data_IF_948774864161
#
_entry.id   IF_948774864161
#
_cell.length_a   1.000
_cell.length_b   1.000
_cell.length_c   1.000
_cell.angle_alpha   90.00
_cell.angle_beta   90.00
_cell.angle_gamma   90.00
#
_symmetry.space_group_name_H-M   'P 1'
#
loop_
_entity.id
_entity.type
_entity.pdbx_description
1 polymer ?
#
# COMPACT_ATOMS: atom_id res chain seq x y z
N UNK A 1 -28.71 16.05 42.18
CA UNK A 1 -27.28 16.31 41.10
C UNK A 1 -26.96 14.86 40.92
N UNK A 2 -26.51 14.86 39.50
CA UNK A 2 -25.84 13.33 38.90
C UNK A 2 -24.65 13.52 39.68
N UNK A 3 -24.03 12.30 39.96
CA UNK A 3 -22.64 12.79 40.13
C UNK A 3 -21.96 12.13 38.87
N UNK A 4 -21.02 13.23 39.08
CA UNK A 4 -19.66 13.08 37.98
C UNK A 4 -18.98 11.98 38.08
N UNK A 5 -19.26 11.28 37.53
CA UNK A 5 -18.39 9.95 36.98
C UNK A 5 -17.08 10.74 36.68
N UNK A 6 -15.80 9.80 37.20
CA UNK A 6 -14.60 10.43 37.25
C UNK A 6 -14.52 9.78 35.72
N UNK A 7 -14.03 10.25 34.99
CA UNK A 7 -13.47 9.68 33.55
C UNK A 7 -12.53 8.25 33.85
N UNK A 8 -13.10 7.44 33.46
CA UNK A 8 -11.91 5.98 33.74
C UNK A 8 -10.83 6.41 33.20
N UNK A 9 -9.43 6.44 33.84
CA UNK A 9 -7.63 6.76 33.63
C UNK A 9 -7.52 5.16 32.61
N UNK A 10 -7.10 5.29 31.44
CA UNK A 10 -6.07 4.28 30.94
C UNK A 10 -4.95 4.07 30.38
N UNK A 11 -3.82 3.25 31.05
CA UNK A 11 -2.75 3.56 31.30
C UNK A 11 -2.43 3.04 30.04
N UNK A 12 -1.75 4.44 28.88
CA UNK A 12 -0.76 3.72 28.28
C UNK A 12 0.80 3.50 27.84
N UNK A 13 1.46 2.66 27.47
CA UNK A 13 2.74 2.67 27.08
C UNK A 13 3.13 2.42 25.78
N UNK A 14 3.89 3.36 25.47
CA UNK A 14 4.39 3.58 24.16
C UNK A 14 5.76 2.88 23.51
N UNK A 15 5.76 2.20 22.87
CA UNK A 15 7.26 1.49 22.57
C UNK A 15 7.84 2.84 21.01
N UNK A 16 8.02 3.31 21.23
CA UNK A 16 9.39 4.25 19.82
C UNK A 16 8.84 5.21 20.40
N UNK A 17 10.04 6.09 19.68
CA UNK A 17 9.64 8.22 19.75
C UNK A 17 10.42 8.04 18.60
N UNK A 18 9.86 7.67 17.49
CA UNK A 18 10.35 8.37 16.05
C UNK A 18 9.54 9.65 15.71
N UNK A 19 9.19 9.64 14.61
CA UNK A 19 7.92 10.46 13.68
C UNK A 19 6.50 10.31 14.47
N UNK A 20 6.32 9.00 14.41
CA UNK A 20 4.78 8.95 14.70
C UNK A 20 4.41 8.92 16.23
N UNK A 21 5.64 8.17 16.63
CA UNK A 21 5.36 8.25 18.34
C UNK A 21 5.89 9.82 19.16
N UNK A 22 6.43 10.37 18.86
CA UNK A 22 6.67 11.95 18.50
C UNK A 22 5.35 12.82 18.51
N UNK A 23 4.44 12.39 17.54
CA UNK A 23 3.37 13.05 17.61
C UNK A 23 2.32 12.15 18.01
N UNK A 24 1.98 11.25 18.63
CA UNK A 24 1.33 10.87 19.63
C UNK A 24 1.43 11.58 20.91
N UNK A 25 2.96 11.72 21.64
CA UNK A 25 2.95 12.46 22.84
C UNK A 25 2.90 13.83 22.42
N UNK A 26 2.93 14.16 21.56
CA UNK A 26 2.84 15.48 21.27
C UNK A 26 0.95 16.30 21.36
N UNK A 27 0.58 15.07 20.97
CA UNK A 27 -1.21 15.07 20.94
C UNK A 27 -1.76 14.95 22.89
N UNK A 28 -0.59 13.65 23.19
CA UNK A 28 -1.02 13.49 24.89
C UNK A 28 -0.89 14.42 26.03
N UNK A 29 0.57 15.40 25.37
CA UNK A 29 0.80 16.21 26.20
C UNK A 29 0.22 17.76 26.10
N UNK A 30 -0.56 18.26 25.06
CA UNK A 30 -0.66 19.26 24.96
C UNK A 30 -2.40 19.65 25.00
N UNK A 31 -3.07 18.57 25.06
CA UNK A 31 -4.34 18.79 25.26
C UNK A 31 -5.04 17.83 24.64
N UNK A 32 -6.09 16.62 25.25
CA UNK A 32 -7.26 16.06 25.17
C UNK A 32 -8.14 16.66 25.73
N UNK A 33 -8.48 17.98 25.82
CA UNK A 33 -9.50 18.70 26.01
C UNK A 33 -10.89 18.99 25.09
N UNK A 34 -10.55 18.25 24.36
CA UNK A 34 -12.14 17.85 22.97
C UNK A 34 -13.18 16.83 23.79
N UNK A 35 -14.01 16.20 22.87
CA UNK A 35 -15.05 15.89 23.83
C UNK A 35 -15.13 14.49 24.17
N UNK A 36 -13.58 13.64 24.03
CA UNK A 36 -12.57 12.77 24.33
C UNK A 36 -12.15 12.43 25.40
N UNK A 37 -11.21 13.46 25.69
CA UNK A 37 -10.85 13.80 27.04
C UNK A 37 -11.90 14.39 28.22
N UNK A 38 -13.47 14.42 28.43
CA UNK A 38 -14.14 14.51 29.38
C UNK A 38 -14.96 13.19 29.70
N UNK A 39 -14.53 12.12 28.79
CA UNK A 39 -14.92 10.60 28.78
C UNK A 39 -13.56 9.85 29.52
N UNK A 40 -12.89 9.96 29.03
CA UNK A 40 -11.66 8.96 29.39
C UNK A 40 -10.32 9.91 29.38
N UNK A 41 -9.67 9.42 30.55
CA UNK A 41 -8.36 9.89 30.59
C UNK A 41 -7.76 9.00 30.00
N UNK A 42 -6.71 9.67 29.01
CA UNK A 42 -5.41 8.98 28.57
C UNK A 42 -4.40 9.27 29.72
N UNK A 43 -3.29 8.07 29.90
CA UNK A 43 -2.48 8.47 30.70
C UNK A 43 -1.00 7.59 30.53
N UNK A 44 0.15 8.25 29.85
CA UNK A 44 0.82 7.83 29.14
C UNK A 44 2.45 7.57 30.26
N UNK A 45 2.05 6.63 30.71
CA UNK A 45 2.71 5.56 31.56
C UNK A 45 4.37 5.53 31.33
N UNK A 46 5.04 4.91 31.00
CA UNK A 46 6.16 4.81 29.92
C UNK A 46 6.63 4.84 28.74
N UNK A 47 7.87 5.57 27.92
CA UNK A 47 7.87 5.64 26.76
C UNK A 47 9.16 4.80 26.49
N UNK A 48 9.28 4.04 25.61
CA UNK A 48 10.39 3.29 25.07
C UNK A 48 11.19 3.75 23.70
N UNK A 49 12.33 4.14 24.06
CA UNK A 49 13.40 4.49 22.44
C UNK A 49 14.54 4.19 23.04
N UNK A 50 15.51 4.01 21.95
CA UNK A 50 16.73 3.83 22.06
C UNK A 50 17.87 4.79 22.77
N UNK A 51 17.36 5.95 22.49
CA UNK A 51 18.26 7.25 23.02
C UNK A 51 16.86 8.08 23.65
N UNK A 52 17.11 8.16 24.80
CA UNK A 52 15.82 8.75 25.37
C UNK A 52 16.36 10.29 25.54
N UNK A 53 17.30 10.45 26.06
CA UNK A 53 17.96 11.80 26.05
C UNK A 53 17.60 13.03 24.89
N UNK A 54 18.24 12.11 24.00
CA UNK A 54 17.53 12.91 22.23
C UNK A 54 16.66 13.32 21.93
N UNK A 55 15.27 12.89 23.18
CA UNK A 55 13.85 13.53 22.61
C UNK A 55 13.40 14.60 23.33
N UNK A 56 12.55 15.12 22.43
CA UNK A 56 11.87 16.32 22.49
C UNK A 56 11.22 17.06 23.57
N UNK A 57 10.50 15.46 24.57
CA UNK A 57 10.03 15.61 25.59
C UNK A 57 10.68 15.20 27.05
N UNK A 58 12.08 14.89 26.58
CA UNK A 58 12.49 14.01 27.90
C UNK A 58 13.09 15.09 28.83
N UNK A 59 13.93 15.88 28.44
CA UNK A 59 13.62 17.03 29.03
C UNK A 59 12.75 17.72 30.33
N UNK A 60 11.15 17.53 29.48
CA UNK A 60 10.33 18.01 30.55
C UNK A 60 9.74 16.90 31.60
N UNK A 61 10.14 15.61 30.88
CA UNK A 61 9.50 14.62 31.47
C UNK A 61 10.24 13.33 31.30
N UNK A 62 11.68 13.42 32.11
CA UNK A 62 12.24 12.34 32.34
C UNK A 62 12.04 10.68 32.92
N UNK A 63 11.06 11.19 33.80
CA UNK A 63 10.46 10.14 34.60
C UNK A 63 9.97 8.80 33.17
N UNK A 64 9.41 9.51 32.11
CA UNK A 64 8.50 8.91 31.71
C UNK A 64 9.71 7.92 30.65
N UNK A 65 10.80 8.41 30.29
CA UNK A 65 11.33 7.50 29.40
C UNK A 65 12.52 6.54 29.93
N UNK A 66 11.98 5.68 28.49
CA UNK A 66 13.41 4.27 29.27
C UNK A 66 14.01 4.03 27.77
N UNK A 67 14.83 3.03 27.96
CA UNK A 67 16.05 2.27 26.84
C UNK A 67 15.79 0.67 27.19
N UNK A 68 14.72 0.51 27.80
CA UNK A 68 14.15 -0.81 28.12
C UNK A 68 13.11 -1.20 27.83
N UNK A 69 12.46 -1.77 26.75
CA UNK A 69 11.08 -2.29 26.77
C UNK A 69 10.43 -2.87 27.17
N UNK A 70 11.05 -3.95 28.09
CA UNK A 70 10.56 -4.23 29.56
C UNK A 70 10.24 -3.68 30.64
N UNK A 71 10.44 -2.37 30.81
CA UNK A 71 9.30 -1.29 31.49
C UNK A 71 8.61 -0.46 31.12
N UNK A 72 8.33 -1.03 29.73
CA UNK A 72 7.03 -0.45 29.00
C UNK A 72 5.42 -1.68 29.46
N UNK A 73 6.27 -3.04 28.70
CA UNK A 73 5.36 -3.75 29.09
C UNK A 73 5.20 -4.42 30.15
N UNK A 74 5.85 -4.74 30.75
CA UNK A 74 5.68 -5.16 32.42
C UNK A 74 5.00 -3.98 33.49
N UNK A 75 5.10 -3.14 33.32
CA UNK A 75 4.45 -2.01 33.95
C UNK A 75 2.98 -1.78 33.96
N UNK A 76 3.21 -1.76 35.54
CA UNK A 76 1.58 -2.93 36.16
C UNK A 76 0.38 -1.52 35.72
N UNK A 77 0.69 -0.60 35.64
CA UNK A 77 -0.29 0.19 35.42
C UNK A 77 -0.12 0.52 33.43
N UNK A 78 0.25 0.18 32.90
CA UNK A 78 -0.32 0.27 31.65
C UNK A 78 -1.12 -0.82 30.95
N UNK A 79 -2.16 -0.89 30.47
CA UNK A 79 -3.40 -1.32 30.14
C UNK A 79 -3.20 -1.52 28.38
N UNK A 80 -2.71 -0.01 27.20
CA UNK A 80 -2.29 -0.16 26.28
C UNK A 80 -1.65 -0.24 25.67
N UNK A 81 -0.53 -0.93 25.02
CA UNK A 81 0.61 -0.74 24.24
C UNK A 81 0.25 -0.03 23.06
N UNK A 82 1.17 1.18 22.91
CA UNK A 82 1.07 1.49 21.54
C UNK A 82 2.58 1.00 20.60
N UNK A 83 2.59 0.28 19.62
CA UNK A 83 3.66 0.14 18.86
C UNK A 83 4.37 0.86 17.72
N UNK A 84 4.67 1.40 17.86
CA UNK A 84 5.40 2.70 17.19
C UNK A 84 6.83 2.57 16.71
N UNK A 85 7.65 1.61 16.69
CA UNK A 85 8.90 1.34 16.56
C UNK A 85 9.47 1.99 15.29
N UNK A 86 9.36 1.61 14.14
CA UNK A 86 9.42 2.53 12.56
C UNK A 86 10.48 0.76 12.24
N UNK A 87 9.63 0.28 11.01
CA UNK A 87 10.34 -0.44 10.37
C UNK A 87 11.46 -0.46 9.83
N UNK A 88 12.44 -1.11 10.09
CA UNK A 88 14.35 -0.81 8.95
C UNK A 88 14.05 -1.46 8.32
N UNK A 89 14.37 -2.86 9.12
CA UNK A 89 15.10 -3.86 8.21
C UNK A 89 14.06 -4.91 8.99
N UNK A 90 13.79 -6.02 7.84
CA UNK A 90 13.27 -7.59 7.88
C UNK A 90 13.88 -8.21 9.79
N UNK A 91 15.41 -8.18 9.73
CA UNK A 91 15.72 -8.98 10.84
C UNK A 91 14.95 -7.91 12.31
N UNK A 92 14.92 -6.81 12.57
CA UNK A 92 13.95 -5.99 13.83
C UNK A 92 12.56 -6.94 13.73
N UNK A 93 11.58 -7.44 12.77
CA UNK A 93 10.87 -8.13 13.08
C UNK A 93 10.50 -8.94 13.82
N UNK A 94 10.99 -10.07 13.80
CA UNK A 94 11.02 -10.82 15.27
C UNK A 94 11.11 -9.99 16.62
N UNK A 95 11.64 -9.65 16.82
CA UNK A 95 12.09 -8.64 18.16
C UNK A 95 10.28 -7.80 18.37
N UNK A 96 9.78 -7.55 17.10
CA UNK A 96 8.87 -6.51 17.19
C UNK A 96 7.57 -6.99 17.46
N UNK A 97 7.66 -8.38 16.78
CA UNK A 97 6.59 -9.14 17.21
C UNK A 97 6.18 -9.90 18.43
N UNK A 98 7.90 -10.03 19.44
CA UNK A 98 7.97 -10.19 20.60
C UNK A 98 7.30 -9.60 21.76
N UNK A 99 7.59 -8.38 20.83
CA UNK A 99 7.16 -7.57 22.34
C UNK A 99 6.05 -7.21 22.00
N UNK A 100 5.03 -7.45 21.16
CA UNK A 100 3.56 -7.61 20.94
C UNK A 100 3.12 -8.95 21.48
N UNK A 101 3.47 -9.67 21.74
CA UNK A 101 3.03 -11.49 22.09
C UNK A 101 3.69 -11.38 23.74
N UNK A 102 4.59 -10.43 24.21
CA UNK A 102 4.75 -9.72 25.88
C UNK A 102 3.42 -9.17 26.49
N UNK A 103 3.27 -7.99 25.77
CA UNK A 103 2.50 -6.92 25.93
C UNK A 103 0.79 -7.90 26.12
N UNK A 104 0.75 -9.21 25.27
CA UNK A 104 -0.68 -10.18 25.11
C UNK A 104 -0.66 -11.10 26.99
N UNK A 105 0.66 -11.41 26.75
CA UNK A 105 0.91 -12.50 28.22
C UNK A 105 0.69 -11.67 29.37
N UNK A 106 1.04 -10.22 29.56
CA UNK A 106 0.91 -9.21 30.15
C UNK A 106 -0.50 -8.73 31.05
N UNK A 107 -1.30 -9.19 29.32
CA UNK A 107 -2.68 -9.05 29.45
C UNK A 107 -3.36 -7.25 28.79
N UNK A 108 -1.99 -7.45 28.15
CA UNK A 108 -2.26 -5.55 28.05
C UNK A 108 -2.60 -5.50 26.36
N UNK A 109 -3.82 -4.92 26.31
CA UNK A 109 -3.94 -4.68 24.37
C UNK A 109 -3.32 -3.89 23.89
N UNK A 110 -3.21 -4.25 22.61
CA UNK A 110 -2.03 -3.60 21.32
C UNK A 110 -2.60 -2.92 20.14
N UNK A 111 -2.00 -1.11 20.31
CA UNK A 111 -2.60 -1.07 19.20
C UNK A 111 -0.88 -0.60 18.06
N UNK A 112 -0.80 -1.14 17.24
CA UNK A 112 0.58 -1.31 16.51
C UNK A 112 0.33 -0.24 14.98
N UNK A 113 1.19 0.34 14.45
CA UNK A 113 1.55 1.39 13.33
C UNK A 113 2.35 0.38 12.54
N UNK A 114 2.89 -0.82 12.52
CA UNK A 114 4.29 -1.74 11.64
C UNK A 114 3.32 -2.73 11.03
N UNK A 115 2.78 -2.47 9.77
CA UNK A 115 2.05 -2.93 8.56
C UNK A 115 2.88 -4.10 8.18
N UNK A 116 4.54 -3.97 8.48
CA UNK A 116 5.19 -5.30 8.09
C UNK A 116 5.68 -6.62 9.16
N UNK A 117 5.09 -6.01 10.55
CA UNK A 117 5.31 -6.99 11.44
C UNK A 117 3.64 -7.80 11.29
N UNK A 118 2.97 -7.25 10.67
CA UNK A 118 1.15 -7.78 10.75
C UNK A 118 1.34 -8.64 9.60
N UNK A 119 1.99 -8.47 8.37
CA UNK A 119 1.97 -8.78 7.18
C UNK A 119 2.91 -10.02 7.37
N UNK A 120 4.11 -10.50 8.28
CA UNK A 120 4.67 -11.53 8.02
C UNK A 120 4.13 -12.11 9.51
N UNK A 121 3.87 -11.95 10.87
CA UNK A 121 3.23 -12.30 11.98
C UNK A 121 1.94 -12.22 12.27
N UNK A 122 1.04 -11.93 11.61
CA UNK A 122 -0.41 -11.23 11.66
C UNK A 122 -1.21 -12.60 11.99
N UNK A 123 -0.98 -13.10 11.40
CA UNK A 123 -1.74 -15.38 12.24
C UNK A 123 -1.16 -15.61 13.52
N UNK A 124 0.00 -15.41 13.96
CA UNK A 124 0.57 -15.92 15.31
C UNK A 124 0.29 -14.25 15.96
N UNK A 125 0.44 -13.66 16.49
CA UNK A 125 -0.53 -12.11 16.76
C UNK A 125 -1.72 -12.31 17.32
N UNK A 126 -2.52 -12.40 15.67
CA UNK A 126 -3.90 -12.59 16.06
C UNK A 126 -4.68 -13.72 17.13
N UNK A 127 -3.94 -14.73 16.45
CA UNK A 127 -3.82 -16.02 17.52
C UNK A 127 -3.70 -15.94 18.83
N UNK A 128 -2.32 -15.41 19.16
CA UNK A 128 -2.20 -14.99 20.71
C UNK A 128 -2.82 -13.99 21.52
N UNK A 129 -3.38 -12.84 20.70
CA UNK A 129 -4.71 -12.13 20.65
C UNK A 129 -5.93 -12.34 21.49
N UNK A 130 -5.99 -13.18 20.63
CA UNK A 130 -7.68 -13.80 20.94
C UNK A 130 -7.18 -14.92 22.32
N UNK A 131 -6.26 -15.44 22.71
CA UNK A 131 -5.67 -16.70 23.32
C UNK A 131 -5.46 -16.10 24.72
N UNK A 132 -5.13 -14.52 24.81
CA UNK A 132 -5.16 -14.05 25.99
C UNK A 132 -6.61 -13.18 26.37
N UNK A 133 -7.56 -13.16 25.55
CA UNK A 133 -8.42 -12.12 25.39
C UNK A 133 -8.18 -10.67 25.31
N UNK A 134 -6.64 -10.14 25.06
CA UNK A 134 -6.79 -8.80 24.29
C UNK A 134 -6.78 -8.79 23.21
N UNK A 135 -7.12 -7.61 23.28
CA UNK A 135 -7.68 -6.93 21.92
C UNK A 135 -6.25 -6.06 20.64
N UNK A 136 -5.94 -6.41 19.45
CA UNK A 136 -5.66 -5.75 18.71
C UNK A 136 -6.05 -4.82 17.65
N UNK A 137 -5.74 -3.45 17.31
CA UNK A 137 -5.78 -2.56 16.81
C UNK A 137 -4.46 -2.21 15.88
N UNK A 138 -5.46 -1.86 14.43
CA UNK A 138 -4.11 -1.10 14.04
C UNK A 138 -3.93 -0.54 12.34
N UNK A 139 -5.18 0.28 12.53
CA UNK A 139 -5.60 1.16 11.91
C UNK A 139 -4.35 2.00 10.94
N UNK A 140 -3.57 2.68 11.72
CA UNK A 140 -2.80 3.13 11.48
C UNK A 140 -1.56 2.37 10.11
N UNK A 141 -1.95 0.87 10.13
CA UNK A 141 -1.01 0.23 9.20
C UNK A 141 -1.43 0.51 7.92
N UNK A 142 -2.44 1.03 7.56
CA UNK A 142 -3.08 1.19 6.06
C UNK A 142 -3.84 2.22 6.17
N UNK A 143 -3.17 3.14 4.84
CA UNK A 143 -3.43 4.51 4.67
C UNK A 143 -3.64 5.88 5.54
N UNK A 144 -2.41 5.40 6.40
CA UNK A 144 -2.26 6.41 7.66
C UNK A 144 -3.52 7.24 8.39
N UNK A 145 -3.85 8.25 7.86
CA UNK A 145 -4.77 8.95 8.68
C UNK A 145 -6.55 8.48 7.81
N UNK A 146 -6.12 7.64 7.06
CA UNK A 146 -7.44 7.16 6.60
C UNK A 146 -8.33 5.66 6.83
N UNK A 147 -9.55 6.17 7.64
CA UNK A 147 -10.02 4.98 8.24
C UNK A 147 -10.23 3.37 7.34
N UNK A 148 -9.53 2.67 7.19
CA UNK A 148 -9.65 1.95 5.96
C UNK A 148 -10.06 0.73 6.57
N UNK A 149 -9.43 0.06 7.86
CA UNK A 149 -9.82 -1.68 8.74
C UNK A 149 -10.95 -1.05 9.29
N UNK A 150 -11.50 0.21 9.61
CA UNK A 150 -12.33 0.17 10.36
C UNK A 150 -13.78 0.43 9.43
N UNK A 151 -13.53 1.45 8.62
CA UNK A 151 -14.44 1.33 7.33
C UNK A 151 -14.92 -0.24 7.00
N UNK A 152 -13.85 -0.88 6.62
CA UNK A 152 -13.89 -2.40 6.40
C UNK A 152 -14.67 -3.19 7.46
N UNK A 153 -14.48 -3.16 8.66
CA UNK A 153 -15.01 -4.28 9.64
C UNK A 153 -15.87 -3.70 10.35
N UNK A 154 -16.46 -2.26 10.25
CA UNK A 154 -17.24 -1.73 10.91
C UNK A 154 -18.25 -1.37 9.51
N UNK A 155 -18.27 -0.08 9.27
CA UNK A 155 -19.36 0.50 8.48
C UNK A 155 -19.57 -0.24 6.96
N UNK A 156 -19.05 -1.42 6.34
CA UNK A 156 -19.01 -2.49 5.49
C UNK A 156 -19.25 -3.62 6.04
N UNK A 157 -19.69 -4.22 7.26
CA UNK A 157 -19.58 -5.16 8.09
C UNK A 157 -20.79 -6.20 7.25
N UNK A 158 -21.66 -5.76 6.86
CA UNK A 158 -22.70 -7.18 5.81
C UNK A 158 -22.60 -6.58 4.31
N UNK A 159 -21.25 -6.00 3.94
CA UNK A 159 -21.29 -6.39 2.51
C UNK A 159 -20.18 -7.19 1.87
N UNK A 160 -20.25 -7.87 1.03
CA UNK A 160 -19.79 -8.87 0.29
C UNK A 160 -18.39 -8.38 -0.54
N UNK A 161 -17.32 -8.40 -0.25
CA UNK A 161 -16.48 -7.75 -0.87
C UNK A 161 -16.20 -8.45 -2.42
N UNK A 162 -16.37 -7.37 -3.44
CA UNK A 162 -15.98 -8.12 -4.78
C UNK A 162 -14.91 -7.52 -5.25
N UNK A 163 -14.41 -6.37 -4.90
CA UNK A 163 -12.65 -5.67 -5.28
C UNK A 163 -12.43 -4.33 -3.97
N UNK A 164 -11.08 -4.72 -3.89
CA UNK A 164 -10.75 -3.79 -2.67
C UNK A 164 -9.77 -3.19 -3.60
N UNK A 165 -9.17 -1.99 -4.19
CA UNK A 165 -8.37 -1.69 -5.09
C UNK A 165 -7.79 -0.28 -4.87
N UNK A 166 -6.60 0.22 -4.95
CA UNK A 166 -6.24 2.15 -5.06
C UNK A 166 -5.19 2.12 -4.71
N UNK A 167 -4.51 3.67 -4.38
CA UNK A 167 -3.67 4.00 -4.81
C UNK A 167 -3.11 4.09 -3.04
N UNK A 168 -2.14 2.88 -2.59
CA UNK A 168 -1.59 3.03 -1.13
C UNK A 168 -0.19 3.35 -0.64
N UNK A 169 0.14 3.82 -1.78
CA UNK A 169 1.70 4.42 -1.72
C UNK A 169 1.98 5.85 -2.09
N UNK A 170 2.24 6.77 -1.17
CA UNK A 170 1.41 8.24 -1.89
C UNK A 170 3.33 8.63 -2.51
N UNK A 171 3.88 8.30 -1.78
CA UNK A 171 5.56 8.16 -3.02
C UNK A 171 5.68 8.18 -4.34
N UNK A 172 4.66 7.05 -4.90
CA UNK A 172 4.88 6.14 -5.77
C UNK A 172 4.15 7.05 -6.64
N UNK A 173 2.49 7.52 -6.31
CA UNK A 173 1.87 8.35 -6.72
C UNK A 173 2.31 10.19 -6.91
N UNK A 174 3.02 10.30 -6.20
CA UNK A 174 3.86 11.60 -6.54
C UNK A 174 4.92 11.37 -7.93
N UNK A 175 5.57 10.80 -7.27
CA UNK A 175 6.61 10.11 -8.45
C UNK A 175 5.76 10.31 -10.09
N UNK A 176 4.43 9.54 -10.25
CA UNK A 176 3.95 9.31 -11.60
C UNK A 176 3.33 10.52 -11.49
N UNK A 177 3.27 10.83 -10.74
CA UNK A 177 1.71 12.21 -11.08
C UNK A 177 2.85 13.82 -11.59
N UNK A 178 4.66 13.59 -10.93
CA UNK A 178 5.53 14.85 -12.05
C UNK A 178 5.52 14.55 -13.02
N UNK A 179 5.90 12.94 -13.30
CA UNK A 179 6.40 12.65 -14.82
C UNK A 179 4.98 13.16 -15.66
N UNK A 180 4.12 12.78 -15.57
CA UNK A 180 2.55 13.16 -15.80
C UNK A 180 2.65 14.39 -16.38
N UNK A 181 2.51 15.27 -15.47
CA UNK A 181 2.39 16.45 -15.80
C UNK A 181 3.63 17.56 -16.04
N UNK A 182 4.94 16.88 -15.19
CA UNK A 182 5.71 18.02 -16.54
C UNK A 182 6.75 17.19 -17.32
N UNK A 183 6.42 16.10 -17.84
CA UNK A 183 7.36 15.25 -18.81
C UNK A 183 8.48 14.53 -17.94
N UNK A 184 9.03 14.71 -16.88
CA UNK A 184 10.24 14.53 -16.21
C UNK A 184 10.26 12.95 -16.11
N UNK A 185 11.99 12.84 -16.68
CA UNK A 185 12.04 11.20 -15.85
C UNK A 185 11.92 10.99 -14.49
N UNK A 186 11.82 9.66 -14.76
CA UNK A 186 12.00 8.82 -13.05
C UNK A 186 12.90 9.39 -12.18
N UNK A 187 14.22 9.84 -12.78
CA UNK A 187 14.98 10.27 -11.92
C UNK A 187 14.79 11.03 -11.05
N UNK A 188 14.39 12.12 -11.81
CA UNK A 188 14.36 13.28 -11.76
C UNK A 188 13.06 13.94 -10.89
N UNK A 189 11.83 12.86 -11.35
CA UNK A 189 10.62 13.40 -10.53
C UNK A 189 10.75 12.77 -8.95
N UNK A 190 11.92 11.12 -8.80
CA UNK A 190 12.73 10.49 -7.50
C UNK A 190 13.26 11.57 -6.72
N UNK A 191 13.66 12.52 -6.97
CA UNK A 191 14.96 13.15 -6.93
C UNK A 191 14.05 14.62 -6.54
N UNK A 192 12.95 14.98 -6.86
CA UNK A 192 11.92 16.06 -6.46
C UNK A 192 11.31 15.67 -5.33
N UNK A 193 11.00 14.43 -5.21
CA UNK A 193 10.61 13.86 -4.04
C UNK A 193 11.03 13.63 -2.74
N UNK A 194 12.29 13.98 -2.82
CA UNK A 194 13.29 13.03 -1.72
C UNK A 194 13.49 14.90 -0.97
N UNK A 195 13.28 15.78 -2.48
CA UNK A 195 13.62 17.27 -1.38
C UNK A 195 12.98 18.03 -0.86
N UNK A 196 11.39 16.96 -1.66
CA UNK A 196 10.30 17.71 -0.60
C UNK A 196 9.68 16.82 0.35
N UNK A 197 10.70 15.71 0.78
CA UNK A 197 10.26 14.94 1.61
C UNK A 197 9.33 14.10 1.73
N UNK A 198 9.01 13.44 0.45
CA UNK A 198 7.67 12.41 0.57
C UNK A 198 8.39 11.20 -0.17
N UNK A 199 9.84 11.00 -0.23
CA UNK A 199 11.04 9.57 -0.22
C UNK A 199 11.98 10.05 0.73
N UNK A 200 11.91 9.03 0.99
CA UNK A 200 13.28 9.13 1.91
C UNK A 200 14.82 8.54 1.05
N UNK A 201 16.14 8.86 1.69
CA UNK A 201 16.98 8.35 1.03
C UNK A 201 17.02 7.10 0.32
N UNK A 202 16.48 6.44 1.02
CA UNK A 202 16.81 4.80 0.80
C UNK A 202 15.17 4.50 -0.03
N UNK A 203 14.51 4.85 -1.12
CA UNK A 203 13.19 4.93 -0.98
C UNK A 203 12.60 3.14 -1.84
N UNK A 204 13.59 1.79 -2.00
CA UNK A 204 13.70 0.92 -2.40
C UNK A 204 12.30 0.27 -1.98
N UNK A 205 11.64 0.63 -0.96
CA UNK A 205 10.59 -0.33 -0.81
C UNK A 205 9.10 0.31 -0.81
N UNK A 206 9.43 1.83 -1.35
CA UNK A 206 8.09 2.64 -2.13
C UNK A 206 8.13 2.01 -3.50
N UNK A 207 9.40 2.45 -4.32
CA UNK A 207 9.03 2.16 -5.80
C UNK A 207 9.15 1.24 -6.30
N UNK A 208 9.46 -0.21 -5.32
CA UNK A 208 9.79 -1.45 -6.08
C UNK A 208 8.00 -2.03 -5.29
N UNK A 209 6.98 -1.45 -4.88
CA UNK A 209 6.36 -1.81 -4.16
C UNK A 209 5.55 -2.94 -3.15
N UNK A 210 6.80 -2.98 -2.63
CA UNK A 210 6.83 -3.52 -1.03
C UNK A 210 6.39 -2.88 0.07
N UNK A 211 5.77 -1.72 0.08
CA UNK A 211 4.97 -0.94 1.15
C UNK A 211 3.95 -0.97 0.57
N UNK A 212 3.56 -0.61 -0.83
CA UNK A 212 1.63 -1.33 -1.21
C UNK A 212 1.44 -2.56 -0.88
N UNK A 213 2.56 -3.84 -0.98
CA UNK A 213 2.00 -5.37 -0.60
C UNK A 213 1.67 -5.77 0.62
N UNK A 214 2.75 -4.84 1.64
CA UNK A 214 2.33 -5.05 3.20
C UNK A 214 0.87 -4.70 3.69
N UNK A 215 0.70 -3.44 2.99
CA UNK A 215 -0.98 -3.05 2.95
C UNK A 215 -1.95 -3.68 2.36
N UNK A 216 -1.67 -4.18 1.22
CA UNK A 216 -2.66 -5.03 0.80
C UNK A 216 -2.87 -6.23 1.31
N UNK A 217 -1.94 -6.88 2.15
CA UNK A 217 -1.78 -7.96 2.64
C UNK A 217 -2.60 -7.97 3.81
N UNK A 218 -3.11 -6.49 4.25
CA UNK A 218 -3.99 -6.51 5.50
C UNK A 218 -5.34 -6.21 5.21
N UNK A 219 -5.32 -5.30 4.12
CA UNK A 219 -6.40 -4.98 3.59
C UNK A 219 -7.14 -6.42 2.79
N UNK A 220 -6.40 -7.64 2.60
CA UNK A 220 -6.95 -8.90 1.88
C UNK A 220 -7.52 -9.83 3.31
N UNK A 221 -6.40 -9.31 3.95
CA UNK A 221 -6.90 -10.36 5.47
C UNK A 221 -8.38 -9.88 5.89
N UNK A 222 -8.82 -8.54 5.98
CA UNK A 222 -9.58 -7.84 6.96
C UNK A 222 -11.14 -7.74 5.45
N UNK A 223 -10.85 -7.91 4.01
CA UNK A 223 -11.67 -7.85 3.40
C UNK A 223 -12.15 -9.04 2.99
N UNK A 224 -11.21 -9.59 2.74
CA UNK A 224 -11.14 -11.26 2.06
C UNK A 224 -10.94 -12.66 2.97
N UNK A 225 -10.90 -12.28 4.54
CA UNK A 225 -10.25 -13.58 5.32
C UNK A 225 -9.10 -14.22 5.01
N UNK A 226 -7.81 -13.54 4.18
CA UNK A 226 -7.01 -14.10 3.29
C UNK A 226 -5.37 -13.50 3.65
N UNK A 227 -4.98 -14.91 4.33
CA UNK A 227 -3.67 -14.41 5.35
C UNK A 227 -2.73 -14.77 4.70
N UNK A 228 -2.31 -13.64 3.39
CA UNK A 228 -1.16 -14.27 2.95
C UNK A 228 0.57 -13.46 3.31
N UNK A 229 1.27 -13.96 2.76
CA UNK A 229 2.76 -13.54 3.29
C UNK A 229 3.45 -12.36 2.55
N UNK A 230 4.85 -11.87 2.84
CA UNK A 230 4.70 -11.14 2.20
C UNK A 230 5.85 -11.97 0.98
N UNK A 231 5.98 -11.26 -0.45
CA UNK A 231 6.63 -12.29 -1.29
C UNK A 231 5.69 -13.21 -2.09
N UNK A 232 4.42 -13.22 -1.66
CA UNK A 232 3.48 -14.30 -2.64
C UNK A 232 2.77 -13.54 -3.46
N UNK A 233 2.66 -12.64 -3.35
CA UNK A 233 1.74 -11.49 -4.43
C UNK A 233 2.71 -10.91 -5.26
N UNK A 234 2.09 -11.17 -6.89
CA UNK A 234 2.73 -10.64 -7.51
C UNK A 234 3.03 -9.14 -7.59
N UNK A 235 3.49 -8.39 -8.01
CA UNK A 235 4.42 -7.37 -7.37
C UNK A 235 5.64 -6.93 -8.43
N UNK A 236 5.06 -5.49 -8.88
CA UNK A 236 5.86 -4.83 -10.06
C UNK A 236 5.91 -3.47 -9.44
N UNK A 237 7.26 -2.73 -9.67
CA UNK A 237 7.41 -1.44 -8.93
C UNK A 237 7.41 -0.22 -10.49
N UNK A 238 7.77 0.79 -10.15
CA UNK A 238 7.62 2.18 -10.85
C UNK A 238 8.85 2.53 -11.71
N UNK A 239 10.07 1.96 -11.73
CA UNK A 239 11.23 1.95 -12.19
C UNK A 239 11.63 2.20 -13.69
N UNK A 240 10.79 1.20 -13.97
CA UNK A 240 10.65 0.91 -15.40
C UNK A 240 9.70 2.08 -16.09
N UNK A 241 8.78 3.08 -15.51
CA UNK A 241 7.96 3.49 -16.27
C UNK A 241 8.99 5.24 -16.54
N UNK A 242 8.19 5.39 -17.91
CA UNK A 242 9.26 6.82 -18.53
C UNK A 242 8.07 7.68 -19.30
N UNK A 243 8.58 8.86 -18.76
CA UNK A 243 7.37 9.69 -19.58
C UNK A 243 6.54 9.58 -21.13
N UNK A 244 7.34 8.82 -21.46
CA UNK A 244 6.71 8.61 -22.90
C UNK A 244 5.66 7.21 -22.83
N UNK A 245 5.78 6.82 -21.75
CA UNK A 245 4.30 6.06 -21.41
C UNK A 245 2.76 6.76 -21.22
N UNK A 246 3.37 7.88 -20.30
CA UNK A 246 2.07 8.80 -20.18
C UNK A 246 1.38 9.40 -21.30
N UNK A 247 2.19 9.74 -22.68
CA UNK A 247 2.15 10.05 -23.90
C UNK A 247 0.84 9.32 -24.26
N UNK A 248 1.34 7.75 -24.16
CA UNK A 248 0.92 6.45 -25.01
C UNK A 248 -0.65 6.35 -24.15
N UNK A 249 -0.76 6.66 -22.70
CA UNK A 249 -1.50 6.75 -21.91
C UNK A 249 -2.83 7.65 -22.29
N UNK A 250 -2.04 8.99 -22.90
CA UNK A 250 -3.45 9.98 -23.07
C UNK A 250 -3.95 9.19 -24.35
N UNK A 251 -3.06 8.97 -25.35
CA UNK A 251 -3.72 8.27 -26.55
C UNK A 251 -4.77 6.81 -26.26
N UNK A 252 -4.39 5.90 -25.48
CA UNK A 252 -4.95 4.55 -25.11
C UNK A 252 -6.25 5.35 -23.87
N UNK A 253 -7.88 5.78 -24.60
CA UNK A 253 -8.93 5.77 -23.99
C UNK A 253 -8.83 7.34 -23.27
N UNK A 254 -7.39 8.03 -23.25
CA UNK A 254 -7.18 9.48 -22.50
C UNK A 254 -6.45 8.59 -21.00
N UNK A 255 -6.40 7.43 -20.36
CA UNK A 255 -5.80 7.29 -19.38
C UNK A 255 -4.61 7.65 -19.10
N UNK A 256 -4.02 7.03 -17.50
CA UNK A 256 -3.03 8.04 -17.25
C UNK A 256 -2.51 6.69 -16.42
N UNK A 257 -1.31 6.62 -15.71
CA UNK A 257 -0.85 5.42 -15.21
C UNK A 257 -0.40 5.76 -13.44
N UNK A 258 -1.08 4.74 -12.75
CA UNK A 258 -1.18 4.81 -11.01
C UNK A 258 -0.46 3.32 -10.57
N UNK A 259 0.59 3.28 -9.49
CA UNK A 259 0.40 2.04 -8.81
C UNK A 259 -0.62 1.60 -8.14
N UNK A 260 -1.28 0.74 -8.44
CA UNK A 260 -2.50 0.02 -8.33
C UNK A 260 -1.95 -0.98 -7.08
N UNK A 261 -2.69 -1.29 -5.74
CA UNK A 261 -2.87 -2.55 -5.04
C UNK A 261 -3.90 -2.57 -5.40
N UNK A 262 -4.36 -4.59 -5.73
CA UNK A 262 -5.45 -4.84 -6.23
C UNK A 262 -5.72 -6.03 -5.23
N UNK A 263 -6.88 -6.28 -4.77
CA UNK A 263 -7.46 -7.21 -4.31
C UNK A 263 -9.10 -7.78 -5.26
N UNK A 264 -9.34 -8.37 -6.07
CA UNK A 264 -10.39 -8.92 -6.44
C UNK A 264 -10.84 -10.30 -6.50
N UNK A 265 -11.96 -10.36 -6.31
CA UNK A 265 -13.19 -11.96 -6.54
C UNK A 265 -12.93 -12.77 -7.62
N UNK A 266 -12.53 -13.60 -7.85
CA UNK A 266 -13.08 -14.32 -9.28
C UNK A 266 -14.09 -16.12 -8.59
N UNK A 267 -15.11 -15.69 -8.60
CA UNK A 267 -15.74 -16.41 -7.97
C UNK A 267 -15.46 -17.04 -6.73
N UNK A 268 -14.73 -18.22 -6.18
CA UNK A 268 -14.35 -18.83 -5.10
C UNK A 268 -12.59 -18.53 -4.44
N UNK A 269 -12.36 -17.73 -5.97
CA UNK A 269 -10.58 -16.99 -5.61
C UNK A 269 -10.65 -15.90 -5.71
N UNK A 270 -9.21 -14.99 -5.30
CA UNK A 270 -9.02 -13.46 -5.39
C UNK A 270 -7.54 -13.44 -5.59
N UNK A 271 -7.74 -12.94 -6.37
CA UNK A 271 -6.84 -11.95 -7.67
C UNK A 271 -6.18 -11.09 -6.38
N UNK A 272 -5.12 -10.78 -6.39
CA UNK A 272 -4.22 -10.17 -5.65
C UNK A 272 -2.40 -9.60 -6.01
N UNK A 273 -2.40 -8.46 -6.13
CA UNK A 273 -1.30 -8.00 -7.30
C UNK A 273 -1.20 -6.42 -6.80
N UNK A 274 0.25 -6.08 -6.77
CA UNK A 274 0.26 -4.45 -6.98
C UNK A 274 1.06 -4.48 -7.92
N UNK A 275 1.20 -2.98 -8.74
CA UNK A 275 1.58 -2.87 -10.04
C UNK A 275 1.13 -1.37 -10.51
N UNK A 276 2.07 -1.08 -11.50
CA UNK A 276 1.82 0.58 -12.23
C UNK A 276 0.70 0.15 -12.83
N UNK A 277 -0.59 0.33 -13.23
CA UNK A 277 -1.55 0.50 -14.07
C UNK A 277 -2.29 1.36 -14.97
N UNK A 278 -2.24 0.94 -16.30
CA UNK A 278 -2.74 2.44 -16.81
C UNK A 278 -4.68 2.47 -16.30
N UNK A 279 -4.53 3.59 -15.99
CA UNK A 279 -5.91 3.71 -15.70
C UNK A 279 -6.94 4.93 -16.32
N UNK A 280 -8.44 4.20 -16.70
CA UNK A 280 -8.64 5.25 -17.23
C UNK A 280 -9.45 6.62 -17.01
N UNK A 281 -9.48 8.01 -17.77
CA UNK A 281 -9.53 9.19 -16.76
C UNK A 281 -11.03 9.24 -16.35
N UNK A 282 -11.80 8.54 -16.96
CA UNK A 282 -13.22 7.85 -16.22
C UNK A 282 -13.22 7.62 -14.76
N UNK A 283 -12.18 6.58 -14.46
CA UNK A 283 -12.15 6.36 -13.37
C UNK A 283 -11.26 7.22 -12.16
N UNK A 284 -12.26 7.03 -10.63
CA UNK A 284 -11.81 8.20 -9.85
C UNK A 284 -10.54 8.29 -9.57
N UNK A 285 -9.61 6.82 -9.23
CA UNK A 285 -7.93 6.91 -9.13
C UNK A 285 -7.53 7.81 -9.87
N UNK A 286 -7.81 7.63 -11.28
CA UNK A 286 -7.36 8.91 -12.85
C UNK A 286 -6.65 10.08 -11.87
N UNK A 287 -7.76 10.76 -11.38
CA UNK A 287 -7.83 12.07 -10.48
C UNK A 287 -6.93 12.11 -9.74
N UNK A 288 -6.82 11.18 -8.64
CA UNK A 288 -5.71 11.31 -7.56
C UNK A 288 -4.81 11.68 -7.71
N UNK A 289 -4.11 13.07 -7.08
CA UNK A 289 -3.25 13.53 -7.51
C UNK A 289 -2.01 13.22 -6.33
N UNK A 290 -0.70 13.68 -6.44
CA UNK A 290 0.56 14.34 -5.56
C UNK A 290 0.92 13.03 -4.59
N UNK A 291 0.96 13.07 -3.39
CA UNK A 291 1.06 12.23 -2.01
C UNK A 291 0.01 11.42 -1.87
N UNK A 292 -1.37 11.69 -2.32
CA UNK A 292 -2.77 11.54 -1.70
C UNK A 292 -2.96 9.73 -2.30
N UNK A 293 -3.46 9.00 -0.86
CA UNK A 293 -3.69 8.08 -1.41
C UNK A 293 -5.52 7.51 -1.30
N UNK A 294 -5.59 6.90 -2.46
CA UNK A 294 -7.49 6.49 -2.49
C UNK A 294 -7.63 4.92 -2.49
N UNK A 295 -8.67 4.93 -1.78
CA UNK A 295 -8.85 2.95 -1.62
C UNK A 295 -10.72 2.93 -1.92
N UNK A 296 -10.48 2.00 -2.93
CA UNK A 296 -11.70 1.60 -3.72
C UNK A 296 -12.52 1.09 -3.20
N UNK A 297 -13.49 0.83 -2.96
CA UNK A 297 -14.30 -0.54 -2.24
C UNK A 297 -15.64 -0.81 -2.75
N UNK A 298 -15.73 -1.97 -3.65
CA UNK A 298 -17.04 -2.46 -4.75
C UNK A 298 -17.63 -3.65 -3.66
N UNK A 299 -18.86 -3.68 -3.38
CA UNK A 299 -19.29 -4.94 -2.52
C UNK A 299 -20.48 -5.15 -3.35
N UNK A 300 -20.90 -6.78 -3.22
CA UNK A 300 -22.20 -7.39 -4.66
C UNK A 300 -23.23 -6.69 -3.91
N UNK A 301 -23.46 -5.95 -2.85
CA UNK A 301 -24.95 -5.69 -2.72
C UNK A 301 -25.25 -3.94 -3.65
N UNK A 302 -23.71 -3.12 -3.10
CA UNK A 302 -23.81 -1.83 -3.57
C UNK A 302 -23.51 -1.94 -5.05
N UNK A 303 -22.83 -2.90 -5.57
CA UNK A 303 -22.43 -3.04 -7.26
C UNK A 303 -23.91 -3.64 -8.35
N UNK A 304 -24.80 -3.57 -7.81
CA UNK A 304 -26.20 -4.50 -8.08
C UNK A 304 -26.22 -3.37 -9.69
N UNK A 305 -25.30 -3.94 -11.01
CA UNK A 305 -26.19 -3.66 -11.49
C UNK A 305 -24.48 -2.53 -12.09
N UNK A 306 -23.50 -2.98 -12.12
CA UNK A 306 -22.25 -1.52 -12.37
C UNK A 306 -21.46 -2.77 -13.19
N UNK A 307 -20.05 -2.35 -13.53
CA UNK A 307 -19.24 -3.62 -13.97
C UNK A 307 -18.49 -3.89 -13.21
N UNK A 308 -17.66 -4.65 -13.11
CA UNK A 308 -16.44 -5.32 -12.22
C UNK A 308 -15.63 -4.42 -11.90
N UNK A 309 -15.62 -3.35 -12.19
CA UNK A 309 -13.74 -2.47 -12.06
C UNK A 309 -14.84 -0.98 -11.29
N UNK A 310 -16.05 -0.70 -10.90
CA UNK A 310 -16.90 0.51 -10.39
C UNK A 310 -16.32 0.42 -9.34
N UNK A 311 -16.40 1.81 -8.43
CA UNK A 311 -16.03 2.13 -7.37
C UNK A 311 -17.15 2.25 -6.49
N UNK A 312 -18.11 1.62 -5.55
CA UNK A 312 -18.99 1.89 -4.89
C UNK A 312 -18.71 2.67 -3.51
N UNK A 313 -17.65 2.67 -3.04
CA UNK A 313 -17.26 4.11 -2.21
C UNK A 313 -15.76 3.77 -2.22
N UNK A 314 -15.16 5.42 -2.00
CA UNK A 314 -13.98 5.86 -2.01
C UNK A 314 -13.71 6.62 -0.47
N UNK A 315 -12.43 6.38 -0.08
CA UNK A 315 -12.00 6.16 1.06
C UNK A 315 -10.84 7.35 0.12
N UNK A 316 -10.16 8.62 0.91
CA UNK A 316 -9.69 9.37 0.02
C UNK A 316 -9.00 10.62 1.33
N UNK A 317 -7.68 10.36 1.42
CA UNK A 317 -6.85 11.13 2.62
C UNK A 317 -4.90 11.32 2.33
N UNK A 318 -4.33 11.77 3.25
CA UNK A 318 -3.12 11.34 3.86
C UNK A 318 -2.98 10.38 4.23
N UNK A 319 -2.00 9.29 2.81
CA UNK A 319 -1.84 8.18 3.09
C UNK A 319 -0.63 7.53 4.11
N UNK A 320 0.14 8.65 4.76
CA UNK A 320 1.41 8.74 5.38
C UNK A 320 1.92 9.81 6.37
N UNK A 321 2.58 10.20 7.05
CA UNK A 321 3.23 11.21 8.01
C UNK A 321 2.27 11.26 9.47
N UNK A 322 3.60 11.78 10.08
CA UNK A 322 3.47 11.94 11.64
C UNK A 322 2.18 11.80 12.19
N UNK A 323 1.79 13.09 11.82
CA UNK A 323 -0.06 13.36 12.81
C UNK A 323 -0.89 12.90 11.70
N UNK A 324 -1.26 12.29 10.74
CA UNK A 324 -2.30 11.14 10.53
C UNK A 324 -2.04 10.30 10.76
N UNK A 325 -0.78 9.45 10.84
CA UNK A 325 -0.76 8.43 11.77
C UNK A 325 -0.64 8.50 13.16
N UNK A 326 -0.79 9.39 13.81
CA UNK A 326 -0.77 9.50 15.18
C UNK A 326 -2.49 9.39 15.66
N UNK A 327 -3.16 10.20 14.57
CA UNK A 327 -4.42 10.07 15.17
C UNK A 327 -5.21 9.07 14.67
N UNK A 328 -5.03 7.97 13.72
CA UNK A 328 -5.35 6.79 13.52
C UNK A 328 -5.44 5.75 14.99
N UNK A 329 -3.65 6.30 15.26
CA UNK A 329 -3.21 5.63 16.47
C UNK A 329 -4.16 5.50 17.67
N UNK A 330 -4.29 6.75 18.27
CA UNK A 330 -5.09 7.38 19.44
C UNK A 330 -6.19 6.85 18.89
N UNK A 331 -7.07 7.05 17.83
CA UNK A 331 -8.23 6.51 17.83
C UNK A 331 -8.69 5.42 17.60
N UNK A 332 -8.00 4.20 17.68
CA UNK A 332 -7.90 3.07 18.57
C UNK A 332 -7.71 2.86 19.78
N UNK A 333 -6.86 3.58 20.06
CA UNK A 333 -6.11 3.56 21.54
C UNK A 333 -7.81 4.35 22.07
N UNK A 334 -8.43 5.29 21.86
CA UNK A 334 -9.68 5.44 22.81
C UNK A 334 -10.92 4.50 22.12
N UNK A 335 -10.57 4.03 21.45
CA UNK A 335 -11.94 2.62 21.02
C UNK A 335 -11.41 1.50 22.14
N UNK A 336 -10.12 0.77 22.13
CA UNK A 336 -9.89 0.13 23.11
C UNK A 336 -10.47 0.83 24.67
N UNK A 337 -10.31 2.01 25.19
CA UNK A 337 -10.74 2.80 26.10
C UNK A 337 -12.17 2.45 26.23
N UNK A 338 -12.98 3.00 25.34
CA UNK A 338 -14.07 3.16 25.73
C UNK A 338 -14.90 1.06 25.79
N UNK A 339 -14.26 0.28 24.81
CA UNK A 339 -14.21 -1.18 24.97
C UNK A 339 -14.50 -1.43 26.04
N UNK A 340 -15.61 -2.40 26.63
CA UNK A 340 -15.84 -3.32 27.70
C UNK A 340 -15.59 -4.78 27.39
N UNK A 341 -15.23 -4.42 25.75
CA UNK A 341 -15.32 -5.75 25.69
C UNK A 341 -13.89 -6.60 25.42
N UNK A 342 -13.96 -7.82 26.19
CA UNK A 342 -12.80 -8.70 26.01
C UNK A 342 -12.63 -9.10 24.83
N UNK A 343 -11.51 -9.24 23.96
CA UNK A 343 -11.46 -9.32 22.62
C UNK A 343 -12.83 -9.36 21.73
N UNK A 344 -12.74 -8.38 20.94
CA UNK A 344 -13.44 -8.25 19.78
C UNK A 344 -12.67 -7.96 18.66
N UNK A 345 -12.55 -9.36 17.83
CA UNK A 345 -11.59 -9.69 16.85
C UNK A 345 -11.67 -8.28 15.65
N UNK A 346 -11.08 -7.91 14.79
CA UNK A 346 -11.14 -7.26 13.29
C UNK A 346 -11.87 -8.64 12.74
N UNK A 347 -13.12 -8.82 12.58
CA UNK A 347 -13.66 -9.80 11.77
C UNK A 347 -13.11 -8.91 10.37
N UNK A 348 -12.70 -10.14 9.46
CA UNK A 348 -12.41 -10.37 8.42
C UNK A 348 -14.45 -10.22 7.85
N UNK A 349 -14.19 -9.78 6.66
CA UNK A 349 -15.64 -9.74 5.91
C UNK A 349 -16.13 -11.03 5.40
N UNK A 350 -15.56 -11.53 5.00
CA UNK A 350 -15.88 -13.47 4.69
C UNK A 350 -14.98 -13.98 5.74
N UNK A 351 -14.92 -15.06 6.44
CA UNK A 351 -14.77 -15.74 7.04
C UNK A 351 -13.66 -16.44 6.62
N UNK A 352 -12.38 -16.72 7.30
CA UNK A 352 -11.03 -17.56 6.94
C UNK A 352 -11.49 -18.63 6.16
N UNK A 353 -10.76 -19.13 5.37
CA UNK A 353 -11.14 -20.21 4.09
C UNK A 353 -11.78 -20.46 3.80
N UNK A 354 -12.99 -19.61 3.60
CA UNK A 354 -14.13 -19.14 2.45
C UNK A 354 -13.49 -19.27 0.95
N UNK A 355 -12.63 -18.29 1.22
CA UNK A 355 -11.91 -17.93 -0.36
C UNK A 355 -10.50 -18.04 -0.64
N UNK A 356 -9.77 -18.45 -1.49
CA UNK A 356 -7.96 -18.62 -2.02
C UNK A 356 -7.88 -18.18 -3.02
N UNK A 357 -6.51 -17.48 -2.20
CA UNK A 357 -5.87 -16.97 -3.13
C UNK A 357 -5.64 -17.71 -4.69
N UNK A 358 -5.92 -16.78 -5.67
CA UNK A 358 -5.49 -17.45 -6.91
C UNK A 358 -3.88 -17.10 -7.50
N UNK A 359 -3.55 -18.70 -7.89
CA UNK A 359 -2.13 -18.69 -8.27
C UNK A 359 -1.84 -17.33 -9.55
N UNK A 360 -0.85 -16.88 -9.40
CA UNK A 360 -0.15 -15.46 -9.66
C UNK A 360 0.09 -15.56 -10.96
N UNK A 361 0.16 -17.21 -11.86
CA UNK A 361 0.29 -17.04 -13.31
C UNK A 361 -1.23 -17.26 -13.57
N UNK A 362 -1.93 -17.33 -13.04
CA UNK A 362 -3.64 -17.53 -13.23
C UNK A 362 -4.22 -15.68 -13.43
N UNK A 363 -3.23 -14.75 -12.64
CA UNK A 363 -3.93 -13.24 -12.79
C UNK A 363 -4.75 -13.38 -13.98
N UNK A 364 -5.74 -12.64 -14.64
CA UNK A 364 -6.00 -12.71 -15.97
C UNK A 364 -6.45 -10.93 -15.95
N UNK A 365 -5.96 -10.37 -16.65
CA UNK A 365 -5.97 -9.19 -16.92
C UNK A 365 -6.03 -8.71 -18.30
N UNK A 366 -6.07 -7.26 -19.02
CA UNK A 366 -5.38 -6.93 -20.27
C UNK A 366 -4.22 -6.19 -19.85
N UNK A 367 -3.53 -6.02 -20.57
CA UNK A 367 -1.86 -5.66 -20.73
C UNK A 367 -1.78 -3.91 -21.57
N UNK A 368 -1.00 -3.42 -21.13
CA UNK A 368 -0.04 -2.60 -21.51
C UNK A 368 1.38 -3.02 -21.67
N UNK A 369 2.10 -3.14 -23.18
CA UNK A 369 2.89 -3.53 -23.39
C UNK A 369 3.72 -2.33 -24.48
N UNK A 370 4.78 -1.96 -23.90
CA UNK A 370 5.98 -0.90 -24.68
C UNK A 370 6.96 -1.64 -25.00
N UNK A 371 7.03 -1.27 -26.55
CA UNK A 371 8.45 -2.54 -27.11
C UNK A 371 9.04 -0.97 -27.26
N UNK A 372 10.93 -1.55 -27.54
CA UNK A 372 11.60 -0.41 -28.19
C UNK A 372 12.39 -1.68 -29.17
N UNK A 373 12.48 -1.73 -30.22
CA UNK A 373 12.95 -2.08 -31.01
C UNK A 373 13.95 -1.26 -32.27
N UNK A 374 14.87 -2.26 -33.06
CA UNK A 374 15.54 -1.78 -34.27
C UNK A 374 13.98 -1.60 -35.36
N UNK A 375 13.96 -0.08 -36.06
CA UNK A 375 13.57 0.22 -36.89
C UNK A 375 13.44 -0.44 -38.25
N UNK A 376 12.95 -1.65 -38.58
CA UNK A 376 13.07 -2.54 -39.67
C UNK A 376 11.70 -2.89 -39.67
N UNK A 377 11.55 -3.40 -41.57
CA UNK A 377 10.06 -3.99 -41.75
C UNK A 377 9.78 -5.21 -40.87
N UNK A 378 8.16 -5.64 -40.58
CA UNK A 378 8.27 -7.13 -40.36
C UNK A 378 8.04 -7.84 -38.92
N UNK A 379 8.68 -6.03 -38.21
CA UNK A 379 8.24 -6.47 -36.59
C UNK A 379 7.60 -6.44 -36.09
N UNK A 380 6.30 -5.96 -36.44
CA UNK A 380 5.04 -5.88 -35.52
C UNK A 380 4.52 -7.13 -36.27
N UNK A 381 4.55 -7.93 -37.29
CA UNK A 381 4.06 -8.77 -37.73
C UNK A 381 4.68 -10.17 -36.89
N UNK A 382 6.11 -9.95 -36.78
CA UNK A 382 6.69 -11.09 -35.46
C UNK A 382 6.59 -11.18 -34.51
N UNK A 383 5.79 -10.31 -33.76
CA UNK A 383 5.58 -10.19 -33.24
C UNK A 383 3.99 -10.09 -32.26
N UNK A 384 3.89 -10.27 -33.32
CA UNK A 384 1.71 -10.23 -33.66
C UNK A 384 1.33 -11.72 -33.29
N UNK A 385 2.32 -12.31 -34.35
CA UNK A 385 2.41 -14.08 -34.74
C UNK A 385 2.65 -14.35 -33.14
N UNK A 386 3.50 -14.04 -32.59
CA UNK A 386 4.07 -14.87 -31.10
C UNK A 386 3.02 -14.46 -30.21
N UNK A 387 2.60 -13.49 -30.29
CA UNK A 387 1.34 -13.15 -29.08
C UNK A 387 -0.09 -14.53 -29.87
N UNK A 388 -0.43 -14.42 -30.91
CA UNK A 388 -1.65 -15.19 -31.53
C UNK A 388 -1.11 -16.88 -31.18
N UNK A 389 0.21 -17.40 -31.52
CA UNK A 389 0.68 -18.30 -31.37
C UNK A 389 0.33 -18.92 -30.10
N UNK A 390 0.42 -17.83 -28.91
CA UNK A 390 0.25 -18.39 -27.39
C UNK A 390 -1.05 -18.20 -27.44
N UNK A 391 -2.21 -17.62 -27.88
CA UNK A 391 -3.58 -17.51 -28.20
C UNK A 391 -4.37 -16.06 -27.23
N UNK A 392 -3.08 -15.06 -27.61
CA UNK A 392 -3.28 -13.75 -27.05
C UNK A 392 -3.82 -12.71 -28.28
N UNK A 393 -4.66 -12.34 -27.97
CA UNK A 393 -5.43 -10.83 -28.68
C UNK A 393 -4.77 -9.54 -28.31
N UNK A 394 -4.63 -9.44 -29.50
CA UNK A 394 -3.78 -7.44 -29.71
C UNK A 394 -5.07 -6.73 -29.72
N UNK A 395 -5.51 -5.85 -28.75
CA UNK A 395 -6.48 -4.83 -28.99
C UNK A 395 -6.33 -3.70 -30.12
N UNK A 396 -5.08 -2.92 -29.69
CA UNK A 396 -4.62 -2.02 -30.38
C UNK A 396 -3.10 -2.20 -30.56
N UNK A 397 -2.62 -1.12 -31.59
CA UNK A 397 -1.29 -1.05 -31.85
C UNK A 397 -0.88 0.66 -31.59
N UNK A 398 -0.45 1.43 -31.07
CA UNK A 398 0.08 2.51 -30.78
C UNK A 398 1.48 3.03 -31.04
N UNK A 399 1.57 3.78 -32.36
CA UNK A 399 3.32 4.20 -33.06
C UNK A 399 2.92 6.31 -33.02
N UNK A 400 3.80 6.13 -32.02
CA UNK A 400 3.84 8.19 -31.94
C UNK A 400 4.94 8.54 -33.02
N UNK A 401 3.89 9.37 -33.56
CA UNK A 401 5.07 9.99 -35.07
C UNK A 401 6.11 11.50 -34.23
N UNK A 402 7.20 11.17 -34.83
CA UNK A 402 8.02 12.32 -33.89
C UNK A 402 8.53 12.48 -32.33
N UNK A 403 9.38 11.11 -32.72
CA UNK A 403 9.93 10.24 -31.29
C UNK A 403 11.03 11.28 -30.97
N UNK A 404 11.80 11.99 -31.55
CA UNK A 404 13.15 12.59 -31.32
C UNK A 404 13.70 12.98 -30.24
N UNK A 405 12.46 13.71 -29.30
CA UNK A 405 12.68 13.91 -27.86
C UNK A 405 12.59 13.12 -27.13
N UNK A 406 11.98 12.09 -27.33
CA UNK A 406 11.92 10.97 -26.55
C UNK A 406 12.96 9.60 -26.50
N UNK A 407 13.33 9.65 -27.51
CA UNK A 407 14.79 8.67 -28.01
C UNK A 407 15.66 9.71 -27.02
N UNK A 408 15.59 11.24 -27.11
CA UNK A 408 16.32 11.68 -26.41
C UNK A 408 16.55 11.26 -24.76
N UNK A 409 15.28 11.49 -24.37
CA UNK A 409 15.13 10.88 -22.96
C UNK A 409 15.63 9.31 -22.54
N UNK A 410 15.08 8.55 -23.59
CA UNK A 410 15.68 6.60 -23.44
C UNK A 410 17.58 6.79 -23.69
N UNK A 411 17.96 7.73 -24.58
CA UNK A 411 19.15 8.11 -24.27
C UNK A 411 20.52 9.01 -23.65
N UNK A 412 19.76 8.85 -22.51
CA UNK A 412 20.45 9.50 -21.45
C UNK A 412 21.71 8.68 -20.55
N UNK A 413 21.95 7.54 -21.30
CA UNK A 413 23.42 6.97 -21.38
C UNK A 413 24.13 7.28 -22.14
N UNK A 414 25.11 7.91 -21.99
CA UNK A 414 26.14 7.87 -23.09
C UNK A 414 26.44 6.65 -24.00
N UNK A 415 26.36 5.54 -23.04
CA UNK A 415 26.67 4.31 -24.03
C UNK A 415 25.64 4.11 -25.42
N UNK A 416 24.72 4.64 -25.00
CA UNK A 416 23.16 4.39 -25.76
C UNK A 416 23.37 5.07 -26.96
N UNK A 417 23.78 6.62 -26.95
CA UNK A 417 23.99 7.68 -27.89
C UNK A 417 24.09 7.21 -29.23
N UNK A 418 24.95 6.85 -29.53
CA UNK A 418 25.82 6.38 -30.69
C UNK A 418 25.15 4.56 -31.32
N UNK A 419 24.49 4.12 -30.72
CA UNK A 419 24.45 2.03 -30.76
C UNK A 419 22.60 2.68 -31.51
N UNK A 420 21.97 3.81 -31.09
CA UNK A 420 19.97 3.80 -31.54
C UNK A 420 19.73 4.74 -31.82
N UNK A 421 20.34 5.19 -33.55
CA UNK A 421 20.31 6.30 -34.44
C UNK A 421 18.76 5.70 -35.08
N UNK A 422 18.38 4.13 -34.92
CA UNK A 422 17.25 3.81 -35.50
C UNK A 422 16.44 2.64 -34.46
N UNK A 423 16.00 3.17 -33.44
CA UNK A 423 14.95 2.85 -32.46
C UNK A 423 14.14 3.50 -32.89
N UNK A 424 13.05 2.19 -32.68
CA UNK A 424 11.22 2.71 -32.75
C UNK A 424 10.99 1.73 -31.76
N UNK A 425 10.28 3.11 -31.24
CA UNK A 425 9.29 2.77 -29.57
C UNK A 425 8.00 2.47 -30.11
N UNK A 426 6.80 1.94 -29.90
CA UNK A 426 5.62 1.69 -30.04
C UNK A 426 4.76 0.75 -29.10
N UNK A 427 3.46 0.84 -29.03
CA UNK A 427 2.89 0.28 -27.64
C UNK A 427 1.79 -0.69 -28.32
N UNK A 428 1.28 -1.76 -27.59
CA UNK A 428 0.55 -2.50 -27.68
C UNK A 428 -0.67 -3.03 -26.47
N UNK A 429 -1.74 -2.86 -27.05
CA UNK A 429 -2.74 -3.25 -25.90
C UNK A 429 -3.21 -4.82 -26.50
N UNK A 430 -2.98 -5.22 -25.14
CA UNK A 430 -4.07 -6.58 -24.91
C UNK A 430 -5.14 -6.68 -24.66
N UNK A 431 -5.81 -7.91 -25.14
CA UNK A 431 -7.06 -8.65 -24.44
C UNK A 431 -6.80 -9.20 -23.05
N UNK A 432 -7.67 -9.84 -22.60
CA UNK A 432 -7.56 -10.12 -20.92
C UNK A 432 -6.40 -11.57 -21.38
N UNK A 433 -5.69 -11.57 -20.69
CA UNK A 433 -4.08 -12.66 -21.08
C UNK A 433 -4.26 -12.84 -19.28
N UNK A 434 -3.85 -14.12 -19.20
CA UNK A 434 -3.03 -14.80 -17.86
C UNK A 434 -1.54 -14.24 -17.88
N UNK A 435 -0.98 -13.98 -16.68
CA UNK A 435 0.31 -14.13 -16.75
C UNK A 435 1.22 -14.92 -17.09
N UNK A 436 0.69 -16.14 -16.72
CA UNK A 436 1.25 -17.05 -17.59
C UNK A 436 1.69 -16.96 -19.35
N UNK A 437 0.47 -16.61 -20.01
CA UNK A 437 0.70 -16.30 -21.73
C UNK A 437 1.31 -15.21 -21.58
N UNK A 438 1.21 -14.12 -21.11
CA UNK A 438 2.50 -12.70 -21.06
C UNK A 438 3.78 -13.59 -20.63
N UNK A 439 4.03 -13.76 -20.10
CA UNK A 439 5.22 -14.21 -19.84
C UNK A 439 5.90 -14.91 -20.28
N UNK A 440 5.12 -16.23 -21.29
CA UNK A 440 5.71 -16.41 -22.09
C UNK A 440 5.93 -16.13 -23.76
N UNK A 441 4.91 -15.47 -23.45
CA UNK A 441 5.05 -14.54 -24.56
C UNK A 441 6.26 -13.27 -25.13
N UNK A 442 6.74 -12.80 -24.06
CA UNK A 442 7.60 -12.26 -23.58
C UNK A 442 9.00 -12.93 -24.00
N UNK A 443 9.00 -13.95 -23.15
CA UNK A 443 10.17 -14.50 -23.06
C UNK A 443 10.68 -15.25 -24.54
N UNK A 444 9.48 -15.63 -25.37
CA UNK A 444 10.43 -15.85 -26.92
C UNK A 444 10.24 -14.68 -27.19
N UNK A 445 9.95 -13.23 -26.96
CA UNK A 445 10.52 -12.21 -27.88
C UNK A 445 12.06 -11.35 -27.30
N UNK A 446 12.66 -11.60 -25.73
CA UNK A 446 13.12 -11.06 -25.66
C UNK A 446 14.29 -11.25 -26.29
N UNK A 447 15.05 -12.31 -26.70
CA UNK A 447 15.80 -12.78 -27.44
C UNK A 447 15.83 -12.84 -28.94
N UNK A 448 14.91 -11.65 -29.51
CA UNK A 448 15.14 -11.34 -30.20
C UNK A 448 15.98 -10.50 -30.47
N UNK A 449 16.85 -10.90 -32.21
CA UNK A 449 18.08 -9.85 -32.77
C UNK A 449 17.61 -8.25 -32.51
N UNK A 450 16.37 -7.70 -33.04
CA UNK A 450 15.37 -6.34 -33.09
C UNK A 450 15.29 -5.84 -31.82
N UNK A 451 15.02 -6.51 -30.28
CA UNK A 451 15.04 -6.09 -29.31
C UNK A 451 16.09 -5.25 -29.17
N UNK A 452 15.63 -3.82 -28.36
CA UNK A 452 16.83 -2.54 -27.98
C UNK A 452 16.73 -3.07 -26.45
N UNK A 453 15.52 -3.01 -25.92
CA UNK A 453 15.10 -2.69 -24.65
C UNK A 453 13.78 -3.49 -24.25
N UNK A 454 14.07 -4.51 -22.88
CA UNK A 454 13.30 -5.24 -22.33
C UNK A 454 11.83 -4.91 -22.09
N UNK A 455 10.93 -5.38 -23.16
CA UNK A 455 9.40 -4.84 -23.44
C UNK A 455 9.47 -4.25 -21.48
N UNK A 456 8.68 -3.45 -21.31
CA UNK A 456 7.63 -2.68 -20.00
C UNK A 456 6.42 -2.76 -20.52
N UNK A 457 6.10 -3.83 -19.66
CA UNK A 457 4.12 -4.35 -18.99
C UNK A 457 3.79 -3.97 -18.22
N UNK A 458 2.33 -3.47 -18.44
CA UNK A 458 1.56 -3.62 -16.93
C UNK A 458 0.38 -3.49 -17.03
N UNK A 459 -0.73 -3.98 -16.38
CA UNK A 459 -1.73 -4.18 -15.81
C UNK A 459 -2.91 -2.84 -16.85
N UNK A 460 -3.87 -3.26 -16.71
CA UNK A 460 -4.82 -1.89 -18.17
C UNK A 460 -5.99 -2.36 -16.57
N UNK A 461 -6.28 -1.52 -16.10
CA UNK A 461 -7.38 -1.34 -14.86
C UNK A 461 -8.03 -0.20 -15.37
N UNK A 462 -9.83 -0.26 -15.48
CA UNK A 462 -10.97 0.28 -15.89
C UNK A 462 -10.89 0.42 -17.31
N UNK A 463 -10.80 -0.25 -18.71
CA UNK A 463 -10.86 -0.37 -19.58
C UNK A 463 -12.27 -1.18 -20.01
N UNK A 464 -12.62 -0.86 -21.03
CA UNK A 464 -13.90 -2.03 -21.62
C UNK A 464 -13.32 -2.96 -21.96
#
# INVERSE_FOLDING_TARGET
MASVNKPRTVGVGLLGSGVVGEAIQDTLFHDLSGALGKEIGLDLRKIYTRNPKGKKWYRKRPALFTSRAEEVLDHPGVDIVIEALGFQSVRQLPQFRDYILRAFRNGKSVVTSDKAVLARYGKEIWSAAKRSGQQLRFEACVGGGIPVIRSLSESFAIEEPEAIFGIVNGTCNYILSQMEKSGKPYAEALKEAQEKGYAETNPASDVNGSDAEAKLILISWVGFGLQLQPGRIWRKGIEDIQAVDFRYAGRIGGSTIKQLAVAQRKGQAVQVFVSPALVARDNFLASVDGATNAICFAGKNSSAGRGERDCDYVLVGPGAGGGPTAVAVLGDVCELARSERKFSGVPSLIPPGMLKLQAENDIDVPFYVRFVVKDRAGIVGDIGRTFGRIGVNISEIWQLRHVEEEIQSLKQSAKLKQKYQDMLPFVMTLERTTLRQMRKALDSIRNRDYIVIDPVWFPIWGGK
#
